data_IF_443198882668
#
_entry.id   IF_443198882668
#
_cell.length_a   1.000
_cell.length_b   1.000
_cell.length_c   1.000
_cell.angle_alpha   90.00
_cell.angle_beta   90.00
_cell.angle_gamma   90.00
#
_symmetry.space_group_name_H-M   'P 1'
#
loop_
_entity.id
_entity.type
_entity.pdbx_description
1 polymer ?
#
# COMPACT_ATOMS: atom_id res chain seq x y z
N UNK A 1 6.38 10.95 -19.60
CA UNK A 1 5.88 9.26 -19.49
C UNK A 1 4.05 9.48 -19.75
N UNK A 2 3.21 8.81 -19.81
CA UNK A 2 1.92 8.84 -20.14
C UNK A 2 1.74 7.59 -19.12
N UNK A 3 0.61 8.35 -18.07
CA UNK A 3 -0.02 7.78 -17.35
C UNK A 3 -0.71 5.71 -17.90
N UNK A 4 -0.54 5.21 -17.18
CA UNK A 4 -1.53 3.99 -17.25
C UNK A 4 -2.83 3.89 -16.87
N UNK A 5 -3.81 3.35 -17.33
CA UNK A 5 -5.36 3.58 -16.75
C UNK A 5 -5.29 3.73 -15.65
N UNK A 6 -4.51 2.31 -14.68
CA UNK A 6 -4.40 2.00 -13.43
C UNK A 6 -4.05 3.14 -12.78
N UNK A 7 -3.02 3.67 -13.35
CA UNK A 7 -2.24 4.88 -12.65
C UNK A 7 -3.23 6.29 -12.35
N UNK A 8 -3.97 6.45 -13.38
CA UNK A 8 -5.46 7.42 -13.42
C UNK A 8 -6.71 6.92 -12.30
N UNK A 9 -6.78 5.79 -12.24
CA UNK A 9 -7.96 5.43 -11.49
C UNK A 9 -7.29 5.32 -10.09
N UNK A 10 -5.97 5.12 -9.52
CA UNK A 10 -5.49 5.45 -8.18
C UNK A 10 -5.22 6.49 -7.96
N UNK A 11 -4.84 7.83 -8.79
CA UNK A 11 -5.25 9.31 -8.54
C UNK A 11 -6.42 9.91 -8.17
N UNK A 12 -7.52 8.82 -8.78
CA UNK A 12 -8.72 9.65 -8.42
C UNK A 12 -8.90 9.04 -7.22
N UNK A 13 -8.50 7.86 -6.64
CA UNK A 13 -8.98 7.43 -5.19
C UNK A 13 -8.01 8.13 -4.82
N UNK A 14 -6.54 8.78 -4.39
CA UNK A 14 -6.20 9.36 -3.70
C UNK A 14 -6.27 10.44 -3.92
N UNK A 15 -7.73 11.65 -4.26
CA UNK A 15 -8.27 12.48 -4.26
C UNK A 15 -9.18 12.43 -2.92
N UNK A 16 -10.19 11.16 -3.35
CA UNK A 16 -11.04 10.57 -2.41
C UNK A 16 -10.14 10.59 -0.94
N UNK A 17 -9.08 10.35 -0.86
CA UNK A 17 -8.36 10.19 0.43
C UNK A 17 -8.84 11.63 0.85
N UNK A 18 -7.95 12.44 0.44
CA UNK A 18 -7.80 13.86 0.59
C UNK A 18 -9.44 14.40 1.02
N UNK A 19 -10.45 14.27 0.08
CA UNK A 19 -11.86 14.16 0.59
C UNK A 19 -12.59 13.73 1.99
N UNK A 20 -12.23 12.23 2.22
CA UNK A 20 -12.78 11.51 3.21
C UNK A 20 -12.09 11.46 4.50
N UNK A 21 -10.97 11.26 4.27
CA UNK A 21 -9.79 10.99 5.39
C UNK A 21 -9.12 12.08 5.70
N UNK A 22 -8.52 13.22 5.04
CA UNK A 22 -7.75 14.52 5.82
C UNK A 22 -7.14 14.04 6.43
N UNK A 23 -6.85 14.53 7.67
CA UNK A 23 -5.52 14.18 8.40
C UNK A 23 -5.85 12.33 9.12
N UNK A 24 -7.09 11.93 8.82
CA UNK A 24 -7.15 10.57 9.17
C UNK A 24 -6.40 9.28 8.00
N UNK A 25 -5.84 10.26 7.08
CA UNK A 25 -4.68 9.31 6.26
C UNK A 25 -3.94 8.73 6.92
N UNK A 26 -3.94 7.27 6.52
CA UNK A 26 -2.61 6.40 7.09
C UNK A 26 -1.47 6.67 6.34
N UNK A 27 0.02 7.08 7.00
CA UNK A 27 0.71 7.30 6.60
C UNK A 27 2.38 6.49 6.60
N UNK A 28 2.52 5.53 5.76
CA UNK A 28 3.87 4.94 6.10
C UNK A 28 5.44 5.55 5.98
N UNK A 29 6.09 5.61 6.54
CA UNK A 29 7.68 5.76 6.37
C UNK A 29 8.54 5.49 6.67
N UNK A 30 9.22 4.46 5.63
CA UNK A 30 10.01 3.30 6.19
C UNK A 30 11.65 3.87 6.85
N UNK A 31 11.74 3.19 7.83
CA UNK A 31 12.86 3.76 9.17
C UNK A 31 13.91 2.87 8.95
N UNK A 32 13.94 1.43 9.39
CA UNK A 32 14.99 0.64 9.25
C UNK A 32 14.81 -0.61 8.86
N UNK A 33 15.84 -0.96 7.84
CA UNK A 33 15.95 -2.77 7.40
C UNK A 33 17.49 -3.33 7.77
N UNK A 34 16.60 -4.82 8.47
CA UNK A 34 18.28 -5.53 8.24
C UNK A 34 17.33 -7.33 7.58
N UNK A 35 18.68 -7.59 6.66
CA UNK A 35 17.72 -8.80 6.15
C UNK A 35 19.36 -9.98 6.50
N UNK A 36 18.97 -11.04 6.77
CA UNK A 36 20.46 -12.00 6.96
C UNK A 36 20.41 -13.05 6.30
N UNK A 37 21.08 -13.22 5.26
CA UNK A 37 21.17 -14.94 4.40
C UNK A 37 22.27 -15.73 5.27
N UNK A 38 21.96 -16.80 5.65
CA UNK A 38 23.31 -17.76 5.87
C UNK A 38 23.04 -18.41 4.59
N UNK A 39 24.11 -19.22 4.07
CA UNK A 39 24.03 -20.17 3.10
C UNK A 39 23.82 -21.84 3.56
N UNK A 40 23.89 -21.83 5.26
CA UNK A 40 23.37 -22.89 5.76
C UNK A 40 21.74 -23.30 5.92
N UNK A 41 21.26 -21.67 6.43
CA UNK A 41 19.99 -21.64 7.01
C UNK A 41 19.08 -21.04 5.23
N UNK A 42 18.00 -22.27 4.54
CA UNK A 42 16.93 -22.38 4.09
C UNK A 42 16.29 -20.96 3.94
N UNK A 43 16.51 -20.20 4.69
CA UNK A 43 15.53 -19.12 4.75
C UNK A 43 16.31 -17.39 5.11
N UNK A 44 15.70 -16.47 4.68
CA UNK A 44 15.94 -15.22 4.74
C UNK A 44 15.36 -14.39 6.26
N UNK A 45 16.13 -14.00 7.03
CA UNK A 45 15.39 -13.64 8.20
C UNK A 45 15.52 -11.82 7.80
N UNK A 46 14.62 -11.60 7.79
CA UNK A 46 14.43 -9.82 7.58
C UNK A 46 13.40 -9.19 9.06
N UNK A 47 14.19 -7.81 9.44
CA UNK A 47 13.82 -7.27 10.52
C UNK A 47 13.30 -5.97 9.85
N UNK A 48 12.46 -5.64 10.08
CA UNK A 48 12.08 -3.90 9.91
C UNK A 48 11.48 -3.18 10.58
N UNK A 49 11.27 -1.67 10.66
CA UNK A 49 10.86 -1.18 11.12
C UNK A 49 10.10 0.06 10.31
N UNK A 50 8.90 1.39 10.64
CA UNK A 50 8.50 2.40 10.02
C UNK A 50 7.46 2.73 11.15
N UNK A 51 7.52 4.04 10.33
CA UNK A 51 6.46 4.92 10.99
C UNK A 51 5.02 5.05 10.99
N UNK A 52 4.00 4.63 11.52
CA UNK A 52 3.04 4.74 11.12
C UNK A 52 2.35 6.12 11.81
N UNK A 53 1.88 7.37 10.75
CA UNK A 53 1.05 8.44 10.86
C UNK A 53 -0.37 8.80 10.89
N UNK A 54 -1.04 8.82 11.73
CA UNK A 54 -1.93 9.47 11.53
C UNK A 54 -2.30 10.63 12.60
N UNK A 55 -3.39 10.54 13.31
CA UNK A 55 -3.25 11.68 14.31
C UNK A 55 -1.99 11.33 15.70
N UNK A 56 -1.38 10.44 15.35
CA UNK A 56 -0.07 9.85 16.29
C UNK A 56 0.59 9.21 15.92
N UNK A 57 1.90 9.32 16.56
CA UNK A 57 3.42 8.88 15.45
C UNK A 57 3.90 7.35 16.14
N UNK A 58 2.69 6.25 15.64
CA UNK A 58 3.50 5.05 16.12
C UNK A 58 4.64 4.23 15.26
N UNK A 59 5.69 3.40 16.06
CA UNK A 59 6.57 2.81 15.08
C UNK A 59 6.25 1.36 15.33
N UNK A 60 5.81 1.13 14.39
CA UNK A 60 6.33 -0.73 13.74
C UNK A 60 7.20 -1.34 14.06
N UNK A 61 7.83 -2.84 14.56
CA UNK A 61 8.69 -3.12 14.45
C UNK A 61 8.53 -4.77 14.08
N UNK A 62 8.70 -5.07 12.98
CA UNK A 62 8.41 -6.74 12.72
C UNK A 62 9.28 -7.77 12.16
N UNK A 63 9.58 -8.97 12.29
CA UNK A 63 10.20 -9.82 12.37
C UNK A 63 10.30 -11.11 11.77
N UNK A 64 10.39 -11.61 11.09
CA UNK A 64 10.31 -12.65 9.82
C UNK A 64 11.37 -13.53 9.89
N UNK A 65 10.94 -15.03 9.57
CA UNK A 65 12.26 -15.60 8.70
C UNK A 65 10.96 -15.86 7.00
N UNK A 66 11.50 -15.63 6.24
CA UNK A 66 10.86 -16.14 4.74
C UNK A 66 11.60 -16.62 3.87
N UNK A 67 11.39 -17.20 2.48
CA UNK A 67 11.78 -17.63 1.31
C UNK A 67 12.92 -16.41 1.04
N UNK A 68 12.59 -15.47 0.95
CA UNK A 68 13.15 -14.14 0.54
C UNK A 68 13.14 -12.78 1.11
N UNK A 69 13.52 -11.66 0.76
CA UNK A 69 13.48 -10.51 1.22
C UNK A 69 11.75 -9.63 1.21
N UNK A 70 11.74 -10.21 -0.40
CA UNK A 70 10.43 -9.30 -0.56
C UNK A 70 9.38 -10.42 -0.04
N UNK A 71 10.02 -11.78 -0.20
CA UNK A 71 8.59 -12.93 0.65
C UNK A 71 8.51 -12.65 2.39
N UNK A 72 9.52 -11.80 2.79
CA UNK A 72 9.63 -11.96 4.39
C UNK A 72 8.92 -10.36 4.58
N UNK A 73 8.86 -8.85 3.67
CA UNK A 73 8.33 -8.09 3.86
C UNK A 73 6.68 -8.16 3.64
N UNK A 74 6.42 -8.34 2.55
CA UNK A 74 5.07 -8.57 1.79
C UNK A 74 4.07 -9.56 3.02
N UNK A 75 4.92 -10.60 3.06
CA UNK A 75 3.91 -11.62 4.59
C UNK A 75 4.03 -11.28 5.88
N UNK A 76 5.28 -10.30 6.40
CA UNK A 76 5.20 -9.41 8.00
C UNK A 76 4.17 -8.57 7.94
N UNK A 77 4.19 -7.70 6.58
CA UNK A 77 2.67 -6.61 6.38
C UNK A 77 1.32 -7.29 6.24
N UNK A 78 1.72 -8.16 5.73
CA UNK A 78 0.52 -8.68 5.14
C UNK A 78 -0.44 -9.65 7.13
N UNK A 79 0.59 -10.18 7.49
CA UNK A 79 0.06 -10.85 8.98
C UNK A 79 -0.19 -9.81 9.65
N UNK A 80 0.21 -8.64 9.87
CA UNK A 80 0.49 -7.29 10.87
C UNK A 80 -0.62 -6.61 10.75
N UNK A 81 -1.17 -6.53 9.00
CA UNK A 81 -2.65 -5.97 8.86
C UNK A 81 -4.02 -6.55 8.42
N UNK A 82 -3.82 -7.50 8.50
CA UNK A 82 -4.85 -8.36 7.98
C UNK A 82 -6.15 -8.60 8.31
N UNK A 83 -5.50 -8.82 9.77
CA UNK A 83 -6.92 -8.76 11.19
C UNK A 83 -7.28 -7.69 10.82
N UNK A 84 -7.01 -6.34 11.17
CA UNK A 84 -7.66 -5.18 11.22
C UNK A 84 -8.22 -4.60 10.05
N UNK A 85 -7.76 -5.14 8.54
CA UNK A 85 -8.17 -4.62 7.61
C UNK A 85 -8.39 -5.68 6.46
N UNK A 86 -9.72 -6.31 6.22
CA UNK A 86 -10.22 -7.58 6.04
C UNK A 86 -10.15 -7.38 4.17
N UNK A 87 -10.01 -6.23 3.93
CA UNK A 87 -10.27 -5.82 2.00
C UNK A 87 -8.32 -6.65 1.66
N UNK A 88 -7.25 -6.56 2.80
CA UNK A 88 -5.83 -6.97 2.24
C UNK A 88 -5.77 -8.59 2.27
N UNK A 89 -6.97 -9.01 2.55
CA UNK A 89 -7.20 -10.81 2.02
C UNK A 89 -7.24 -11.09 0.57
N UNK A 90 -7.37 -9.77 -0.33
CA UNK A 90 -7.93 -9.72 -2.01
C UNK A 90 -6.69 -9.66 -2.91
N UNK A 91 -5.58 -9.04 -1.82
CA UNK A 91 -4.44 -8.79 -2.25
C UNK A 91 -3.28 -10.00 -2.84
N UNK A 92 -2.61 -9.52 -3.89
CA UNK A 92 -1.43 -10.45 -3.94
C UNK A 92 -0.47 -9.59 -4.72
N UNK A 93 1.04 -10.79 -4.43
CA UNK A 93 2.13 -9.72 -5.17
C UNK A 93 2.32 -10.21 -6.24
N UNK A 94 1.92 -10.02 -7.64
CA UNK A 94 1.64 -10.37 -9.32
C UNK A 94 2.82 -10.64 -9.21
N UNK A 95 4.21 -9.77 -9.14
CA UNK A 95 5.03 -9.29 -10.17
C UNK A 95 6.21 -8.50 -9.31
N UNK A 96 6.69 -8.20 -9.57
CA UNK A 96 8.25 -7.58 -8.99
C UNK A 96 9.66 -7.55 -9.68
N UNK A 97 9.68 -5.66 -10.38
CA UNK A 97 10.30 -5.40 -11.33
C UNK A 97 11.53 -4.62 -10.93
N UNK A 98 13.08 -5.04 -11.15
CA UNK A 98 14.03 -4.04 -11.09
C UNK A 98 14.79 -3.88 -11.67
N UNK A 99 14.55 -2.12 -12.02
CA UNK A 99 15.68 -1.57 -13.26
C UNK A 99 16.14 -0.26 -12.46
N UNK A 100 17.70 -1.33 -12.66
CA UNK A 100 18.97 0.17 -12.52
C UNK A 100 19.03 1.23 -13.65
N UNK A 101 19.07 2.54 -13.49
CA UNK A 101 19.20 3.51 -14.31
C UNK A 101 20.94 3.68 -14.16
N UNK A 102 21.93 2.91 -15.15
CA UNK A 102 23.13 2.82 -15.00
C UNK A 102 23.45 3.95 -15.66
N UNK A 103 22.42 4.71 -16.58
CA UNK A 103 22.58 6.14 -17.74
C UNK A 103 23.03 7.86 -16.02
N UNK A 104 22.43 7.49 -14.79
CA UNK A 104 22.54 8.74 -13.96
C UNK A 104 23.97 8.19 -12.96
N UNK A 105 24.77 7.86 -13.39
CA UNK A 105 25.87 7.34 -12.36
C UNK A 105 26.88 8.82 -11.60
N UNK A 106 27.07 8.86 -10.59
CA UNK A 106 27.51 10.53 -9.78
C UNK A 106 29.37 9.58 -10.08
N UNK A 107 29.57 8.32 -10.05
CA UNK A 107 30.55 7.74 -9.86
C UNK A 107 31.54 6.67 -11.30
N UNK A 108 32.65 6.81 -11.47
CA UNK A 108 33.05 6.55 -13.02
C UNK A 108 32.79 4.38 -12.36
N UNK A 109 32.43 3.93 -11.14
CA UNK A 109 32.09 2.71 -11.02
C UNK A 109 31.34 2.16 -11.64
N UNK A 110 30.26 2.81 -11.00
CA UNK A 110 28.27 2.77 -11.65
C UNK A 110 27.68 2.14 -10.73
N UNK A 111 28.24 0.90 -9.94
CA UNK A 111 27.67 0.31 -9.04
C UNK A 111 27.18 1.36 -7.63
N UNK A 112 26.67 2.70 -7.91
CA UNK A 112 25.83 3.54 -6.80
C UNK A 112 24.80 3.90 -7.96
N UNK A 113 24.61 3.49 -8.75
CA UNK A 113 23.06 3.53 -9.57
C UNK A 113 21.76 3.80 -8.74
N UNK A 114 21.11 4.70 -9.32
CA UNK A 114 19.62 4.47 -8.78
C UNK A 114 18.75 3.77 -9.18
N UNK A 115 18.48 3.14 -8.32
CA UNK A 115 17.28 1.56 -8.78
C UNK A 115 16.26 1.82 -8.60
N UNK A 116 15.46 1.71 -9.81
CA UNK A 116 13.72 1.68 -9.60
C UNK A 116 13.17 -0.21 -9.05
N UNK A 117 12.24 -0.23 -8.29
CA UNK A 117 11.59 -1.38 -7.84
C UNK A 117 10.10 -0.97 -8.00
N UNK A 118 9.56 -1.83 -9.04
CA UNK A 118 8.37 -1.95 -9.13
C UNK A 118 8.00 -2.94 -8.59
N UNK A 119 6.51 -3.59 -7.45
CA UNK A 119 5.77 -4.36 -7.23
C UNK A 119 4.49 -3.73 -8.20
N UNK A 120 3.65 -4.82 -8.93
CA UNK A 120 2.56 -5.51 -8.95
C UNK A 120 1.55 -6.31 -8.63
N UNK A 121 0.31 -5.14 -7.88
CA UNK A 121 -0.65 -6.41 -6.83
C UNK A 121 -1.57 -6.30 -8.46
N UNK A 122 -1.74 -7.79 -7.93
CA UNK A 122 -3.51 -8.23 -8.23
C UNK A 122 -4.20 -7.89 -7.45
N UNK A 123 -5.50 -7.35 -7.30
CA UNK A 123 -6.83 -7.54 -6.69
C UNK A 123 -7.65 -8.28 -7.21
N UNK A 124 -8.05 -9.22 -6.18
CA UNK A 124 -9.13 -11.00 -7.21
C UNK A 124 -10.62 -9.83 -7.42
N UNK A 125 -10.64 -10.06 -9.13
CA UNK A 125 -11.59 -9.42 -9.85
C UNK A 125 -11.63 -7.82 -9.92
N UNK A 126 -10.53 -7.21 -9.66
CA UNK A 126 -10.32 -5.87 -10.27
C UNK A 126 -9.21 -5.42 -10.85
N UNK A 127 -8.26 -6.44 -11.14
CA UNK A 127 -6.72 -6.34 -12.09
C UNK A 127 -5.31 -5.64 -11.41
N UNK A 128 -5.02 -5.00 -11.74
CA UNK A 128 -3.37 -4.82 -11.30
C UNK A 128 -3.31 -3.37 -11.21
N UNK A 129 -2.46 -3.34 -9.88
CA UNK A 129 -2.07 -2.02 -9.31
C UNK A 129 -0.38 -2.15 -9.50
N UNK A 130 -0.10 -1.01 -9.93
CA UNK A 130 1.91 -1.14 -9.69
C UNK A 130 2.40 0.57 -8.55
N UNK A 131 3.19 -0.20 -7.75
CA UNK A 131 4.02 0.36 -7.01
C UNK A 131 4.78 0.85 -6.93
N UNK A 132 5.84 1.79 -7.02
CA UNK A 132 7.10 1.81 -7.73
C UNK A 132 7.48 3.09 -6.57
N UNK A 133 8.77 2.57 -6.55
CA UNK A 133 9.97 3.46 -5.62
C UNK A 133 11.58 3.42 -5.96
N UNK A 134 12.14 4.48 -5.85
CA UNK A 134 13.39 5.11 -6.27
C UNK A 134 14.50 5.65 -5.78
N UNK A 135 15.42 4.61 -5.11
CA UNK A 135 17.17 5.16 -4.35
C UNK A 135 18.07 4.43 -4.89
N UNK A 136 19.02 4.62 -4.02
CA UNK A 136 19.58 3.76 -4.48
C UNK A 136 20.38 2.71 -3.91
N UNK A 137 19.17 2.18 -3.00
CA UNK A 137 19.24 0.96 -2.60
C UNK A 137 18.40 0.06 -2.96
N UNK A 138 18.85 -1.36 -3.13
CA UNK A 138 17.21 -2.08 -4.11
C UNK A 138 16.47 -2.35 -2.39
N UNK A 139 16.83 -2.84 -1.26
CA UNK A 139 16.29 -2.87 -0.25
C UNK A 139 15.15 -1.90 0.06
N UNK A 140 15.84 -0.92 0.04
CA UNK A 140 14.87 0.49 0.36
C UNK A 140 14.31 0.82 -0.57
N UNK A 141 14.25 0.49 -1.76
CA UNK A 141 13.42 0.69 -2.73
C UNK A 141 12.19 0.01 -2.90
N UNK A 142 12.36 -1.68 -2.47
CA UNK A 142 11.43 -2.56 -2.22
C UNK A 142 10.84 -2.36 -1.06
N UNK A 143 11.61 -1.90 -0.20
CA UNK A 143 10.70 -2.23 1.35
C UNK A 143 9.37 -0.46 0.88
N UNK A 144 9.77 0.58 0.54
CA UNK A 144 9.35 1.79 0.21
C UNK A 144 7.89 1.34 -0.88
N UNK A 145 8.09 0.41 -1.72
CA UNK A 145 7.48 0.53 -2.72
C UNK A 145 6.27 -0.83 -2.13
N UNK A 146 6.52 -1.88 -0.95
CA UNK A 146 5.65 -2.92 -0.61
C UNK A 146 4.97 -1.61 0.62
N UNK A 147 5.39 -1.00 1.27
CA UNK A 147 4.72 -0.16 2.22
C UNK A 147 3.64 0.77 1.66
N UNK A 148 3.75 1.29 0.28
CA UNK A 148 3.44 2.20 -0.57
C UNK A 148 2.10 1.56 -1.38
N UNK A 149 1.90 0.03 -1.10
CA UNK A 149 0.89 -0.69 -1.56
C UNK A 149 -0.02 -1.33 -0.45
N UNK A 150 0.72 -1.09 0.37
CA UNK A 150 -0.14 -1.53 2.23
C UNK A 150 -0.55 0.13 2.37
N UNK A 151 -0.23 0.68 2.50
CA UNK A 151 -0.94 1.95 2.96
C UNK A 151 -2.18 2.54 2.18
N UNK A 152 -1.76 2.40 0.53
CA UNK A 152 -3.16 2.65 -0.46
C UNK A 152 -4.12 1.83 -0.01
N UNK A 153 -3.94 0.79 0.19
CA UNK A 153 -5.28 -0.87 0.65
C UNK A 153 -5.69 -0.37 1.53
N UNK A 154 -5.04 -0.15 2.99
CA UNK A 154 -5.61 0.33 4.08
C UNK A 154 -6.34 1.71 3.57
N UNK A 155 -5.70 2.75 3.26
CA UNK A 155 -6.72 3.66 2.83
C UNK A 155 -8.26 3.92 2.24
N UNK A 156 -8.04 2.96 1.45
CA UNK A 156 -8.49 2.39 0.22
C UNK A 156 -10.04 1.81 1.51
N UNK A 157 -9.91 1.01 2.72
CA UNK A 157 -10.87 0.32 3.56
C UNK A 157 -11.29 1.17 4.18
N UNK A 158 -10.20 1.83 4.88
CA UNK A 158 -10.91 3.51 5.81
C UNK A 158 -12.33 4.22 4.87
N UNK A 159 -11.41 4.47 3.80
CA UNK A 159 -12.41 5.83 3.06
C UNK A 159 -13.68 5.31 2.90
N UNK A 160 -13.78 3.98 2.30
CA UNK A 160 -15.14 2.72 2.20
C UNK A 160 -16.01 3.15 3.61
N UNK A 161 -15.50 2.83 4.79
CA UNK A 161 -16.08 2.75 5.86
C UNK A 161 -16.67 3.94 6.28
N UNK A 162 -15.67 4.66 6.31
CA UNK A 162 -15.81 6.54 6.85
C UNK A 162 -16.76 6.59 5.59
N UNK A 163 -17.19 6.47 4.24
CA UNK A 163 -18.14 6.68 3.41
C UNK A 163 -19.48 6.29 3.96
N UNK A 164 -19.44 5.08 4.19
CA UNK A 164 -20.55 4.53 4.73
C UNK A 164 -21.28 5.57 5.97
N UNK A 165 -20.74 5.68 6.72
CA UNK A 165 -21.20 6.11 8.35
C UNK A 165 -22.15 7.86 7.85
N UNK A 166 -20.96 8.54 6.13
CA UNK A 166 -21.71 9.54 5.79
C UNK A 166 -23.09 9.13 5.19
N UNK A 167 -23.29 7.91 4.17
CA UNK A 167 -24.50 7.63 4.04
C UNK A 167 -25.36 7.61 5.17
N UNK A 168 -25.17 6.67 5.79
CA UNK A 168 -26.30 6.41 7.00
C UNK A 168 -26.59 8.15 8.19
N UNK A 169 -25.77 8.86 8.33
CA UNK A 169 -25.88 9.69 8.26
C UNK A 169 -27.02 10.84 7.66
N UNK A 170 -26.78 10.63 6.36
CA UNK A 170 -27.17 11.41 5.22
C UNK A 170 -28.99 11.01 5.03
N UNK A 171 -28.57 9.50 5.31
CA UNK A 171 -30.14 8.84 5.54
C UNK A 171 -31.39 9.47 6.73
N UNK A 172 -30.49 9.87 7.76
CA UNK A 172 -31.45 9.44 9.07
C UNK A 172 -31.92 11.30 8.69
N UNK A 173 -31.18 12.50 8.15
CA UNK A 173 -31.35 13.36 8.09
C UNK A 173 -32.18 14.08 6.49
N UNK A 174 -32.54 12.79 5.84
CA UNK A 174 -33.15 12.57 4.41
C UNK A 174 -32.52 13.81 3.45
N UNK A 175 -31.25 13.85 3.35
CA UNK A 175 -30.11 14.89 2.57
C UNK A 175 -29.73 13.87 1.17
N UNK A 176 -30.29 14.10 0.26
CA UNK A 176 -30.34 12.75 -0.74
C UNK A 176 -29.24 13.44 -1.81
N UNK A 177 -28.60 14.35 -1.69
CA UNK A 177 -27.64 15.37 -2.54
C UNK A 177 -26.10 14.72 -1.90
N UNK A 178 -26.40 14.58 -0.47
CA UNK A 178 -25.03 13.90 -0.08
C UNK A 178 -24.65 12.27 -0.21
N UNK A 179 -26.13 11.94 -0.12
CA UNK A 179 -26.36 10.42 -0.48
C UNK A 179 -25.90 10.20 -1.93
N UNK A 180 -26.57 10.70 -2.89
CA UNK A 180 -25.54 10.39 -4.30
C UNK A 180 -24.31 10.89 -4.12
N UNK A 181 -23.87 11.51 -3.74
CA UNK A 181 -21.89 12.16 -3.60
C UNK A 181 -21.35 11.11 -3.08
N UNK A 182 -21.84 10.53 -1.76
CA UNK A 182 -20.90 9.51 -1.40
C UNK A 182 -21.28 8.16 -1.73
N UNK A 183 -22.70 7.79 -2.93
CA UNK A 183 -22.27 6.72 -3.37
C UNK A 183 -21.52 6.39 -4.79
N UNK A 184 -21.61 7.92 -5.11
CA UNK A 184 -20.60 7.93 -6.23
C UNK A 184 -18.82 7.64 -5.57
N UNK A 185 -18.99 8.21 -4.82
CA UNK A 185 -17.44 8.24 -4.22
C UNK A 185 -17.12 6.48 -3.73
N UNK A 186 -18.12 5.74 -3.33
CA UNK A 186 -17.83 4.54 -3.12
C UNK A 186 -17.76 3.84 -4.67
N UNK A 187 -18.43 4.15 -5.48
CA UNK A 187 -18.10 3.63 -6.87
C UNK A 187 -16.88 3.38 -6.84
N UNK A 188 -15.95 4.99 -7.24
CA UNK A 188 -14.50 5.25 -7.36
C UNK A 188 -13.75 3.96 -6.00
N UNK A 189 -14.04 3.52 -5.17
CA UNK A 189 -13.61 3.13 -4.28
C UNK A 189 -13.42 1.72 -4.55
N UNK A 190 -14.91 1.04 -4.98
CA UNK A 190 -15.24 -0.62 -5.21
C UNK A 190 -14.41 -0.84 -6.84
N UNK A 191 -13.99 0.08 -7.62
CA UNK A 191 -13.00 -0.15 -8.75
C UNK A 191 -11.59 -0.60 -8.45
N UNK A 192 -11.52 -0.76 -7.27
CA UNK A 192 -9.77 -0.82 -6.90
C UNK A 192 -9.86 -1.74 -5.80
N UNK A 193 -11.05 -2.30 -5.34
CA UNK A 193 -10.93 -3.64 -4.63
C UNK A 193 -12.00 -3.92 -4.01
N UNK A 194 -12.33 -4.82 -3.48
CA UNK A 194 -13.30 -5.49 -2.71
C UNK A 194 -13.39 -5.21 -1.13
N UNK A 195 -14.89 -4.69 -0.39
CA UNK A 195 -14.64 -4.76 0.94
C UNK A 195 -15.83 -5.11 1.29
N UNK A 196 -15.66 -5.53 2.90
CA UNK A 196 -16.85 -6.02 3.40
C UNK A 196 -17.18 -5.21 3.97
N UNK A 197 -18.72 -5.23 4.23
CA UNK A 197 -19.57 -4.01 4.86
C UNK A 197 -18.97 -4.76 6.71
N UNK A 198 -18.60 -4.33 7.56
CA UNK A 198 -19.24 -4.64 8.88
C UNK A 198 -20.40 -4.55 9.37
N UNK A 199 -20.57 -6.16 9.97
CA UNK A 199 -22.20 -6.17 10.16
C UNK A 199 -22.31 -5.07 11.70
N UNK A 200 -23.84 -4.55 10.99
CA UNK A 200 -23.95 -3.49 12.55
C UNK A 200 -24.27 -4.16 14.01
N UNK A 201 -23.48 -3.71 14.81
CA UNK A 201 -23.76 -4.13 15.82
C UNK A 201 -24.88 -2.85 16.53
#
# INVERSE_FOLDING_TARGET
>A
MQKTPQEFKRENVKKLFQKILKEEQLLFAPLNISVLENQEDKHTSVSFSFELFNEAKEIVELDCNANGFVDGLFTACYDYFCDSYNSLKNIRLLDYQVKPNMKKNKNNLGADAKVEVSIVMDVQGHGISEFSSRSRSLLRSSFTSILRAFEFYINCEKAFHKTQTFIDDAQKRNRGDIISSCTYDLTILTEVNNYVREPRN
#
